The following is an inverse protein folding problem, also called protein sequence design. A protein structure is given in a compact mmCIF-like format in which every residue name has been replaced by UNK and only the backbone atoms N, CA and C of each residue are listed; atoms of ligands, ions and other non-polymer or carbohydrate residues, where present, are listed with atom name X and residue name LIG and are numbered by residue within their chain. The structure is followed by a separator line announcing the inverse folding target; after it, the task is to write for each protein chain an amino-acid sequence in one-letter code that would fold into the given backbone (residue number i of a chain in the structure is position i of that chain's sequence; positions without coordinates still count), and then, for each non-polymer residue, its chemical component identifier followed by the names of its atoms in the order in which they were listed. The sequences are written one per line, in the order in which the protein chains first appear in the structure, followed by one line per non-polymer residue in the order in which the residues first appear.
data_IF_765442758315
#
_entry.id   IF_765442758315
#
_cell.length_a   1.000
_cell.length_b   1.000
_cell.length_c   1.000
_cell.angle_alpha   90.00
_cell.angle_beta   90.00
_cell.angle_gamma   90.00
#
_symmetry.space_group_name_H-M   'P 1'
#
loop_
_entity.id
_entity.type
_entity.pdbx_description
1 polymer ?
#
# COMPACT_ATOMS: atom_id res chain seq x y z
N UNK A 1 46.50 -27.63 -41.99
CA UNK A 1 45.44 -26.76 -42.69
C UNK A 1 45.33 -25.42 -41.51
N UNK A 2 45.90 -24.49 -42.16
CA UNK A 2 45.74 -23.10 -41.10
C UNK A 2 44.63 -22.39 -42.01
N UNK A 3 44.04 -22.19 -40.82
CA UNK A 3 42.68 -21.23 -41.01
C UNK A 3 43.33 -19.74 -41.49
N UNK A 4 42.95 -19.30 -42.48
CA UNK A 4 43.61 -17.80 -42.95
C UNK A 4 43.28 -16.69 -41.83
N UNK A 5 44.61 -15.71 -41.63
CA UNK A 5 44.15 -14.88 -40.54
C UNK A 5 42.78 -13.99 -40.61
N UNK A 6 42.75 -13.78 -42.05
CA UNK A 6 41.80 -12.90 -42.18
C UNK A 6 40.03 -13.41 -41.70
N UNK A 7 40.21 -15.20 -41.97
CA UNK A 7 38.85 -15.86 -40.96
C UNK A 7 38.72 -15.61 -39.55
N UNK A 8 39.22 -15.74 -39.03
CA UNK A 8 39.67 -15.40 -37.83
C UNK A 8 39.39 -13.73 -37.33
N UNK A 9 39.86 -13.31 -38.42
CA UNK A 9 39.61 -11.70 -37.73
C UNK A 9 38.03 -11.64 -37.96
N UNK A 10 37.47 -12.41 -38.94
CA UNK A 10 36.20 -12.66 -39.23
C UNK A 10 35.01 -12.51 -38.07
N UNK A 11 35.49 -13.83 -37.84
CA UNK A 11 34.81 -14.69 -36.78
C UNK A 11 34.84 -13.54 -35.20
N UNK A 12 35.87 -13.17 -34.88
CA UNK A 12 36.35 -12.86 -33.73
C UNK A 12 35.40 -11.64 -33.84
N UNK A 13 34.73 -10.70 -34.95
CA UNK A 13 33.93 -9.60 -35.09
C UNK A 13 33.06 -9.73 -34.72
N UNK A 14 32.21 -11.16 -35.51
CA UNK A 14 31.13 -11.37 -35.58
C UNK A 14 30.55 -12.22 -33.89
N UNK A 15 31.23 -12.92 -33.57
CA UNK A 15 31.65 -12.59 -31.94
C UNK A 15 31.25 -12.02 -30.74
N UNK A 16 32.18 -10.82 -31.10
CA UNK A 16 31.87 -9.45 -30.32
C UNK A 16 30.82 -8.50 -31.10
N UNK A 17 30.03 -8.79 -31.96
CA UNK A 17 29.04 -8.03 -32.45
C UNK A 17 28.34 -8.61 -32.08
N UNK A 18 28.24 -9.74 -31.67
CA UNK A 18 26.57 -10.65 -30.71
C UNK A 18 26.81 -11.12 -29.56
N UNK A 19 28.15 -10.95 -28.82
CA UNK A 19 28.02 -10.29 -27.13
C UNK A 19 27.69 -8.84 -27.25
N UNK A 20 28.20 -8.21 -27.81
CA UNK A 20 27.50 -6.88 -27.84
C UNK A 20 25.99 -6.37 -27.39
N UNK A 21 25.55 -7.15 -28.67
CA UNK A 21 24.28 -7.32 -28.96
C UNK A 21 23.20 -8.23 -28.34
N UNK A 22 23.73 -8.79 -27.27
CA UNK A 22 23.14 -9.84 -26.50
C UNK A 22 23.16 -8.82 -24.76
N UNK A 23 24.22 -8.34 -24.93
CA UNK A 23 24.64 -7.27 -23.43
C UNK A 23 23.80 -5.59 -23.73
N UNK A 24 23.73 -5.48 -25.21
CA UNK A 24 22.09 -4.70 -25.30
C UNK A 24 20.87 -4.61 -25.20
N UNK A 25 20.78 -5.91 -25.01
CA UNK A 25 19.76 -7.12 -24.75
C UNK A 25 19.36 -7.06 -23.34
N UNK A 26 20.11 -7.65 -22.46
CA UNK A 26 19.89 -7.39 -21.18
C UNK A 26 20.54 -6.23 -20.38
N UNK A 27 20.52 -5.28 -21.23
CA UNK A 27 20.42 -3.94 -20.70
C UNK A 27 19.48 -3.04 -21.16
N UNK A 28 18.32 -3.75 -21.20
CA UNK A 28 16.81 -3.15 -21.60
C UNK A 28 16.10 -2.77 -20.07
N UNK A 29 16.66 -1.98 -19.63
CA UNK A 29 16.44 -1.35 -18.55
C UNK A 29 15.04 -1.13 -18.85
N UNK A 30 14.23 -1.92 -17.34
CA UNK A 30 13.01 -1.66 -17.87
C UNK A 30 12.72 -0.07 -17.63
N UNK A 31 12.17 0.87 -18.27
CA UNK A 31 12.00 2.33 -17.89
C UNK A 31 11.12 2.34 -16.53
N UNK A 32 11.75 2.35 -15.58
CA UNK A 32 10.50 2.45 -14.52
C UNK A 32 10.10 3.63 -13.90
N UNK A 33 10.42 4.57 -14.63
CA UNK A 33 9.54 6.21 -15.10
C UNK A 33 8.61 5.92 -16.46
N UNK A 34 8.41 5.20 -17.31
CA UNK A 34 7.66 5.16 -18.35
C UNK A 34 6.35 4.82 -17.34
N UNK A 35 5.58 5.93 -18.11
CA UNK A 35 3.69 5.90 -17.73
C UNK A 35 3.53 5.19 -19.01
N UNK A 36 2.05 4.54 -18.51
CA UNK A 36 1.67 3.49 -19.34
C UNK A 36 0.47 4.88 -20.43
N UNK A 37 0.68 4.26 -21.65
CA UNK A 37 -0.19 5.12 -22.52
C UNK A 37 -1.61 5.60 -21.87
N UNK A 38 -2.58 6.28 -22.36
CA UNK A 38 -3.82 6.16 -22.32
C UNK A 38 -4.26 7.03 -22.90
N UNK A 39 -5.60 6.90 -23.34
CA UNK A 39 -6.82 7.10 -24.04
C UNK A 39 -6.54 8.95 -24.09
N UNK A 40 -7.10 9.43 -25.46
CA UNK A 40 -7.58 10.74 -25.49
C UNK A 40 -8.35 11.42 -24.45
N UNK A 41 -7.75 12.84 -23.82
CA UNK A 41 -8.39 13.46 -22.90
C UNK A 41 -7.99 12.79 -21.46
N UNK A 42 -7.51 12.23 -21.39
CA UNK A 42 -6.79 11.58 -20.57
C UNK A 42 -5.47 11.86 -20.01
N UNK A 43 -4.99 12.42 -19.06
CA UNK A 43 -3.23 12.20 -18.21
C UNK A 43 -3.08 11.40 -17.14
N UNK A 44 -1.50 10.87 -17.53
CA UNK A 44 -1.22 10.10 -16.36
C UNK A 44 0.27 10.31 -15.77
N UNK A 45 0.37 11.04 -14.68
CA UNK A 45 1.66 11.55 -14.03
C UNK A 45 1.82 10.38 -12.61
N UNK A 46 3.13 10.28 -12.07
CA UNK A 46 3.50 10.37 -10.88
C UNK A 46 3.05 11.35 -10.18
N UNK A 47 2.14 10.95 -8.82
CA UNK A 47 1.88 11.65 -7.63
C UNK A 47 2.89 11.55 -7.18
N UNK A 48 3.50 10.28 -6.55
CA UNK A 48 4.56 9.98 -5.91
C UNK A 48 5.56 9.08 -5.89
N UNK A 49 6.85 8.60 -5.93
CA UNK A 49 7.45 7.76 -6.19
C UNK A 49 8.01 7.18 -5.05
N UNK A 50 9.18 6.10 -5.14
CA UNK A 50 10.05 5.64 -4.68
C UNK A 50 11.33 6.44 -4.20
N UNK A 51 12.28 6.78 -3.49
CA UNK A 51 11.95 6.08 -2.33
C UNK A 51 10.79 6.30 -1.05
N UNK A 52 9.92 7.51 -1.34
CA UNK A 52 9.29 8.26 -0.44
C UNK A 52 8.44 7.46 -0.20
N UNK A 53 7.84 6.16 -0.77
CA UNK A 53 6.43 5.67 -0.73
C UNK A 53 7.38 4.03 -1.38
N UNK A 54 7.32 3.08 -0.45
CA UNK A 54 7.72 1.72 -0.64
C UNK A 54 6.44 0.77 -0.33
N UNK A 55 6.11 0.18 -1.49
CA UNK A 55 4.68 -0.78 -1.39
C UNK A 55 3.52 -0.39 -0.83
N UNK A 56 2.81 0.73 -1.59
CA UNK A 56 1.89 1.35 -1.08
C UNK A 56 0.61 0.10 -1.41
N UNK A 57 0.15 0.19 -0.35
CA UNK A 57 -0.96 -0.85 0.21
C UNK A 57 -2.58 -0.03 0.36
N UNK A 58 -2.94 1.02 0.59
CA UNK A 58 -4.21 1.45 1.07
C UNK A 58 -4.16 2.82 0.50
N UNK A 59 -4.76 3.74 0.46
CA UNK A 59 -5.17 4.86 0.74
C UNK A 59 -6.44 5.31 0.86
N UNK A 60 -6.63 6.67 1.76
CA UNK A 60 -7.94 7.43 1.79
C UNK A 60 -7.61 8.69 1.97
N UNK A 61 -8.44 9.67 1.56
CA UNK A 61 -8.47 11.25 2.16
C UNK A 61 -9.25 11.19 3.10
N UNK A 62 -8.71 12.81 3.88
CA UNK A 62 -8.79 13.46 4.89
C UNK A 62 -10.54 14.57 4.40
N UNK A 63 -10.63 15.10 5.24
CA UNK A 63 -11.65 16.12 5.29
C UNK A 63 -10.90 17.26 4.60
N UNK A 64 -9.69 17.30 4.60
CA UNK A 64 -9.31 18.81 3.60
C UNK A 64 -8.50 17.86 2.81
N UNK A 65 -8.73 16.81 1.85
CA UNK A 65 -8.13 16.83 0.96
C UNK A 65 -7.10 15.77 0.69
N UNK A 66 -6.53 16.12 1.55
CA UNK A 66 -5.13 15.04 2.03
C UNK A 66 -4.89 13.26 1.70
N UNK A 67 -3.99 13.65 0.80
CA UNK A 67 -3.98 11.55 0.86
C UNK A 67 -3.13 11.39 1.83
N UNK A 68 -3.64 10.05 2.80
CA UNK A 68 -3.42 9.54 3.35
C UNK A 68 -2.85 8.12 2.64
N UNK A 69 -2.04 7.88 2.90
CA UNK A 69 -1.48 6.36 2.09
C UNK A 69 -0.88 5.69 3.15
N UNK A 70 -0.81 4.19 3.36
CA UNK A 70 -0.54 3.29 3.87
C UNK A 70 0.50 2.23 3.17
N UNK A 71 1.60 2.13 3.84
CA UNK A 71 2.52 1.70 2.82
C UNK A 71 3.13 0.10 3.74
N UNK A 72 3.51 -0.68 3.34
CA UNK A 72 3.61 -2.46 3.96
C UNK A 72 5.42 -3.19 2.91
N UNK A 73 6.16 -2.26 3.82
CA UNK A 73 7.94 -2.25 3.29
C UNK A 73 8.34 -3.79 3.71
N UNK A 74 7.70 -4.28 5.00
CA UNK A 74 7.75 -5.76 5.16
C UNK A 74 6.70 -6.35 4.44
N UNK A 75 6.26 -6.15 4.04
CA UNK A 75 5.04 -7.25 2.79
C UNK A 75 5.45 -8.23 3.17
N UNK A 76 4.79 -9.31 2.90
CA UNK A 76 4.58 -10.97 3.42
C UNK A 76 5.79 -11.35 3.98
N UNK A 77 7.13 -10.73 4.51
CA UNK A 77 8.38 -11.16 4.94
C UNK A 77 8.76 -10.87 5.47
N UNK A 78 8.35 -10.31 6.98
CA UNK A 78 8.54 -9.19 7.85
C UNK A 78 10.59 -9.91 8.64
N UNK A 79 11.29 -9.10 8.49
CA UNK A 79 12.86 -9.52 8.62
C UNK A 79 13.08 -8.65 10.24
N UNK A 80 13.78 -9.20 10.82
CA UNK A 80 14.13 -8.68 12.03
C UNK A 80 14.88 -6.87 12.47
N UNK A 81 15.53 -6.75 10.64
CA UNK A 81 16.10 -5.16 10.25
C UNK A 81 14.85 -4.43 9.33
N UNK A 82 13.51 -5.28 9.17
CA UNK A 82 12.97 -4.51 8.38
C UNK A 82 12.09 -3.12 8.93
N UNK A 83 11.57 -2.26 8.31
CA UNK A 83 11.11 -1.34 8.90
C UNK A 83 9.67 -1.63 8.89
N UNK A 84 9.46 -1.20 9.83
CA UNK A 84 7.58 -1.13 10.18
C UNK A 84 6.96 -0.50 9.24
N UNK A 85 5.97 -1.36 8.82
CA UNK A 85 4.53 -0.49 8.25
C UNK A 85 4.33 0.58 8.76
N UNK A 86 4.09 2.10 7.45
CA UNK A 86 3.93 3.43 8.32
C UNK A 86 2.94 3.84 7.53
N UNK A 87 2.32 4.60 7.85
CA UNK A 87 1.46 5.82 6.62
C UNK A 87 1.90 7.18 7.05
N UNK A 88 1.50 7.63 5.69
CA UNK A 88 2.12 9.34 4.81
C UNK A 88 1.07 9.80 4.57
N UNK A 89 1.07 10.68 4.78
CA UNK A 89 0.55 12.25 4.35
C UNK A 89 0.96 12.66 2.93
N UNK A 90 0.78 12.70 2.06
CA UNK A 90 0.83 13.11 0.75
C UNK A 90 0.18 14.29 0.16
N UNK A 91 0.86 16.04 0.33
CA UNK A 91 0.28 16.87 0.12
C UNK A 91 0.65 17.40 -1.03
N UNK A 92 -0.64 17.29 -2.06
CA UNK A 92 -0.35 18.65 -3.27
C UNK A 92 -0.47 20.08 -3.48
N UNK A 93 0.20 20.60 -3.15
CA UNK A 93 -0.23 21.98 -2.72
C UNK A 93 -0.46 23.32 -3.27
N UNK A 94 -0.31 22.91 -4.70
CA UNK A 94 -0.44 23.37 -6.05
C UNK A 94 -1.51 23.07 -7.19
N UNK A 95 -2.04 21.66 -7.17
CA UNK A 95 -2.98 20.90 -7.02
C UNK A 95 -2.24 20.50 -8.72
N UNK A 96 -0.83 20.50 -8.91
CA UNK A 96 -0.45 20.09 -10.01
C UNK A 96 -0.34 18.46 -10.67
N UNK A 97 -0.61 17.81 -9.19
CA UNK A 97 -0.60 16.03 -9.32
C UNK A 97 0.55 15.36 -8.72
N UNK A 98 1.45 16.41 -8.57
CA UNK A 98 2.58 15.63 -7.54
C UNK A 98 2.47 16.03 -6.50
N UNK A 99 3.12 15.49 -5.14
CA UNK A 99 3.17 15.68 -3.80
C UNK A 99 4.58 16.53 -3.66
N UNK A 100 4.29 17.79 -3.29
CA UNK A 100 5.57 18.35 -2.72
C UNK A 100 5.61 18.14 -1.25
N UNK A 101 4.96 18.39 -0.30
CA UNK A 101 5.05 17.66 0.86
C UNK A 101 4.76 16.26 1.56
N UNK A 102 5.76 15.49 2.25
CA UNK A 102 5.13 14.22 2.39
C UNK A 102 6.00 14.19 4.08
N UNK A 103 4.61 13.79 4.86
CA UNK A 103 4.80 13.55 6.20
C UNK A 103 4.38 12.22 6.90
N UNK A 104 4.78 11.59 7.80
CA UNK A 104 5.04 10.53 8.54
C UNK A 104 3.98 10.52 9.53
N UNK A 105 2.66 10.18 8.71
CA UNK A 105 1.41 9.81 9.76
C UNK A 105 1.38 9.18 11.40
N UNK A 106 1.72 8.06 10.41
CA UNK A 106 1.83 6.41 11.93
C UNK A 106 3.06 5.63 11.49
N UNK A 107 3.55 5.25 12.20
CA UNK A 107 4.72 3.97 12.28
C UNK A 107 3.95 2.64 12.94
N UNK A 108 5.28 1.73 12.87
CA UNK A 108 5.15 0.74 14.25
C UNK A 108 3.99 -0.43 13.78
N UNK A 109 3.47 0.15 12.58
CA UNK A 109 2.05 -1.13 11.82
C UNK A 109 2.34 -1.95 11.76
N UNK A 110 1.69 -2.94 11.09
CA UNK A 110 2.04 -4.19 10.54
C UNK A 110 0.95 -4.57 9.36
N UNK A 111 1.32 -5.01 8.08
CA UNK A 111 0.29 -5.33 6.84
C UNK A 111 -0.99 -4.35 7.06
N UNK A 112 -0.74 -2.89 6.87
CA UNK A 112 -1.49 -1.63 6.61
C UNK A 112 -2.37 -2.22 4.80
N UNK A 113 -3.68 -2.93 5.11
CA UNK A 113 -4.49 -3.12 4.01
C UNK A 113 -5.60 -2.07 3.97
N UNK A 114 -5.98 -1.46 4.65
CA UNK A 114 -7.08 -0.38 4.50
C UNK A 114 -7.41 0.71 5.16
N UNK A 115 -7.65 1.63 4.85
CA UNK A 115 -7.98 2.59 6.07
C UNK A 115 -9.49 3.61 5.84
N UNK A 116 -9.87 4.05 6.83
CA UNK A 116 -11.27 4.87 6.51
C UNK A 116 -11.41 6.19 7.08
N UNK A 117 -11.39 7.06 7.37
CA UNK A 117 -11.44 8.09 7.88
C UNK A 117 -12.80 7.99 8.39
N UNK A 118 -13.53 8.43 9.99
CA UNK A 118 -14.79 8.56 10.58
C UNK A 118 -14.30 10.07 11.61
N UNK A 119 -14.90 11.14 10.87
CA UNK A 119 -14.72 12.34 11.71
C UNK A 119 -12.82 12.81 11.75
N UNK A 120 -12.42 12.84 13.16
CA UNK A 120 -11.10 13.20 13.20
C UNK A 120 -10.57 11.48 13.97
N UNK A 121 -11.22 10.06 13.22
CA UNK A 121 -10.43 9.28 13.60
C UNK A 121 -10.08 8.33 12.40
N UNK A 122 -8.70 7.86 12.36
CA UNK A 122 -8.08 6.81 10.95
C UNK A 122 -8.66 6.12 11.38
N UNK A 123 -9.14 4.90 11.00
CA UNK A 123 -8.94 3.62 10.99
C UNK A 123 -8.49 2.30 10.12
N UNK A 124 -7.98 1.88 10.96
CA UNK A 124 -6.45 1.27 10.01
C UNK A 124 -6.92 -0.12 10.26
N UNK A 125 -7.09 -1.32 9.10
CA UNK A 125 -6.66 -2.72 9.20
C UNK A 125 -4.98 -2.76 9.42
N UNK A 126 -5.07 -2.93 10.77
CA UNK A 126 -3.61 -3.25 11.05
C UNK A 126 -3.09 -4.30 11.68
N UNK A 127 -3.08 -5.47 10.60
CA UNK A 127 -3.21 -7.26 11.13
C UNK A 127 -2.76 -7.31 12.13
N UNK A 128 -3.09 -8.29 13.01
CA UNK A 128 -4.28 -8.87 13.05
C UNK A 128 -5.04 -8.01 13.82
N UNK A 129 -5.30 -6.62 13.54
CA UNK A 129 -6.06 -5.91 14.26
C UNK A 129 -6.54 -4.77 13.25
N UNK A 130 -7.73 -4.15 13.97
CA UNK A 130 -8.67 -2.81 13.74
C UNK A 130 -8.58 -2.04 14.61
N UNK A 131 -7.45 -1.19 14.48
CA UNK A 131 -6.58 0.16 15.12
C UNK A 131 -7.54 1.34 14.66
N UNK A 132 -7.48 2.17 15.85
CA UNK A 132 -7.85 3.46 15.56
C UNK A 132 -6.56 4.34 16.25
N UNK A 133 -6.58 5.42 14.84
CA UNK A 133 -5.44 6.28 15.14
C UNK A 133 -5.76 7.56 15.36
N UNK A 134 -5.32 8.37 16.45
CA UNK A 134 -5.83 10.21 15.91
C UNK A 134 -4.84 10.92 16.60
N UNK A 135 -4.56 12.23 15.69
CA UNK A 135 -4.01 12.90 15.91
C UNK A 135 -4.37 14.19 16.87
N UNK A 136 -4.26 14.33 18.28
CA UNK A 136 -4.65 15.24 19.37
C UNK A 136 -4.77 16.07 19.45
N UNK A 137 -3.43 16.75 18.90
CA UNK A 137 -2.44 17.76 19.19
C UNK A 137 -2.68 18.50 17.55
N UNK A 138 -2.87 17.76 17.00
CA UNK A 138 -2.97 18.77 15.27
C UNK A 138 -1.53 18.71 14.49
N UNK A 139 -0.50 18.18 14.94
CA UNK A 139 1.03 18.01 14.24
C UNK A 139 0.98 17.34 13.10
N UNK A 140 -0.37 16.74 12.54
CA UNK A 140 0.05 15.86 11.60
C UNK A 140 0.27 14.50 11.89
N UNK A 141 0.74 14.09 12.79
CA UNK A 141 1.46 12.61 13.60
C UNK A 141 0.47 12.20 14.12
N UNK A 142 -0.17 10.45 14.06
CA UNK A 142 -1.09 9.92 15.37
C UNK A 142 -0.03 9.86 16.47
N UNK A 143 -0.43 10.18 17.67
CA UNK A 143 -0.35 10.21 19.01
C UNK A 143 -0.97 8.90 19.97
N UNK A 144 -2.41 8.88 19.23
CA UNK A 144 -3.23 7.57 20.21
C UNK A 144 -3.40 7.07 19.21
N UNK A 145 -2.82 5.55 19.63
CA UNK A 145 -3.15 4.39 18.90
C UNK A 145 -3.98 3.11 19.53
N UNK A 146 -5.45 2.83 19.24
CA UNK A 146 -6.39 2.30 20.11
C UNK A 146 -6.96 1.28 19.44
N UNK A 147 -6.32 0.14 19.76
CA UNK A 147 -6.92 -1.39 19.22
C UNK A 147 -8.20 -1.54 19.63
N UNK A 148 -9.21 -1.85 18.51
CA UNK A 148 -10.64 -2.03 18.58
C UNK A 148 -11.39 -3.72 18.41
N UNK A 149 -10.64 -3.85 17.44
CA UNK A 149 -10.56 -5.40 17.28
C UNK A 149 -9.14 -6.35 17.31
N UNK A 150 -8.87 -7.49 17.93
CA UNK A 150 -7.53 -8.21 17.14
C UNK A 150 -8.37 -9.11 16.58
N UNK A 151 -7.40 -10.54 16.30
CA UNK A 151 -7.76 -11.28 15.54
C UNK A 151 -8.09 -11.74 14.38
N UNK A 152 -8.60 -10.51 13.60
CA UNK A 152 -8.50 -10.39 11.97
C UNK A 152 -7.35 -10.74 11.08
N UNK A 153 -6.67 -12.23 11.40
CA UNK A 153 -5.91 -12.96 10.99
C UNK A 153 -5.93 -13.20 9.82
N UNK A 154 -4.80 -12.31 9.03
CA UNK A 154 -4.75 -13.01 7.79
C UNK A 154 -3.17 -12.26 7.07
N UNK A 155 -2.74 -12.37 7.06
CA UNK A 155 -0.85 -11.32 6.78
C UNK A 155 -1.40 -11.51 4.83
N UNK A 156 -2.01 -12.22 4.24
CA UNK A 156 -2.04 -12.18 3.02
C UNK A 156 -2.98 -11.60 2.65
N UNK A 157 -4.11 -12.27 3.38
CA UNK A 157 -5.49 -11.71 2.71
C UNK A 157 -6.54 -10.90 3.58
N UNK A 158 -5.75 -10.11 4.52
CA UNK A 158 -6.27 -9.51 5.64
C UNK A 158 -7.69 -8.40 5.50
N UNK A 159 -7.98 -7.50 6.08
CA UNK A 159 -9.24 -6.77 6.04
C UNK A 159 -8.98 -5.60 5.27
N UNK A 160 -9.79 -5.52 3.68
CA UNK A 160 -9.47 -4.50 2.69
C UNK A 160 -10.93 -3.93 2.43
N UNK A 161 -10.68 -3.04 1.88
CA UNK A 161 -11.89 -2.07 1.38
C UNK A 161 -12.34 -1.40 2.70
N UNK A 162 -12.00 -1.12 3.87
CA UNK A 162 -12.66 0.01 4.73
C UNK A 162 -13.60 1.11 3.68
N UNK A 163 -14.92 0.68 4.81
CA UNK A 163 -15.94 2.14 4.10
C UNK A 163 -16.50 2.76 5.15
N UNK A 164 -17.04 3.79 5.46
CA UNK A 164 -18.21 3.92 6.65
C UNK A 164 -19.37 4.14 4.93
N UNK A 165 -20.34 3.37 5.25
CA UNK A 165 -21.80 3.36 5.38
C UNK A 165 -22.61 4.47 5.33
N UNK A 166 -23.74 4.98 4.81
CA UNK A 166 -24.64 6.49 5.10
C UNK A 166 -25.33 6.14 5.81
N UNK A 167 -25.15 4.95 6.24
CA UNK A 167 -26.05 4.40 7.95
C UNK A 167 -25.39 4.55 8.97
N UNK A 168 -23.84 4.62 8.98
CA UNK A 168 -22.99 5.01 10.02
C UNK A 168 -22.31 3.93 10.15
N UNK A 169 -22.37 2.54 9.59
CA UNK A 169 -22.01 1.60 9.33
C UNK A 169 -20.34 0.82 8.77
N UNK A 170 -19.52 0.53 9.19
CA UNK A 170 -18.10 0.43 9.29
C UNK A 170 -18.32 -0.67 7.83
N UNK A 171 -18.12 -0.83 6.94
CA UNK A 171 -17.88 -2.06 5.53
C UNK A 171 -16.38 -2.39 5.54
N UNK A 172 -16.61 -3.85 5.36
CA UNK A 172 -14.99 -4.26 4.50
C UNK A 172 -15.29 -5.83 4.52
N UNK A 173 -14.05 -6.13 3.57
CA UNK A 173 -14.13 -7.01 2.98
C UNK A 173 -12.68 -8.09 3.85
N UNK A 174 -13.15 -9.49 3.59
CA UNK A 174 -12.00 -10.24 4.25
C UNK A 174 -11.48 -11.04 2.76
N UNK A 175 -10.63 -11.22 2.78
CA UNK A 175 -10.14 -12.63 1.61
C UNK A 175 -10.22 -13.75 1.89
N UNK A 176 -9.97 -14.65 0.89
CA UNK A 176 -10.62 -16.18 0.59
C UNK A 176 -10.34 -16.94 1.86
N UNK A 177 -9.39 -16.93 2.90
CA UNK A 177 -8.99 -17.25 3.67
C UNK A 177 -10.07 -17.36 5.02
N UNK A 178 -10.68 -17.49 5.03
CA UNK A 178 -11.87 -17.86 6.20
C UNK A 178 -10.95 -18.62 7.39
N UNK A 179 -10.58 -18.17 8.01
CA UNK A 179 -9.94 -18.66 9.64
C UNK A 179 -11.53 -18.36 10.17
N UNK A 180 -12.29 -18.65 10.96
CA UNK A 180 -13.65 -18.30 11.14
C UNK A 180 -13.15 -17.59 12.55
N UNK A 181 -13.06 -16.43 12.78
CA UNK A 181 -12.60 -15.55 13.61
C UNK A 181 -12.93 -16.10 15.20
N UNK A 182 -12.53 -16.40 15.72
CA UNK A 182 -12.63 -16.31 17.05
C UNK A 182 -13.67 -14.81 17.50
N UNK A 183 -14.83 -15.04 17.31
CA UNK A 183 -15.58 -12.89 17.00
C UNK A 183 -14.33 -12.54 18.23
N UNK A 184 -14.01 -11.43 17.32
CA UNK A 184 -12.94 -10.60 18.34
C UNK A 184 -14.07 -9.88 19.23
N UNK A 185 -13.76 -10.05 20.53
CA UNK A 185 -14.74 -8.52 21.41
C UNK A 185 -14.19 -7.66 21.16
N UNK A 186 -15.11 -6.79 21.22
CA UNK A 186 -14.73 -4.65 20.91
C UNK A 186 -14.37 -4.97 22.40
N UNK A 187 -12.89 -4.23 22.14
CA UNK A 187 -12.53 -3.27 23.25
C UNK A 187 -13.24 -2.58 24.06
N UNK A 188 -13.85 -2.04 23.15
CA UNK A 188 -14.77 -0.73 23.13
C UNK A 188 -16.14 -0.60 22.39
N UNK A 189 -17.20 -0.32 23.13
CA UNK A 189 -18.45 -0.39 22.32
C UNK A 189 -18.78 0.82 22.29
N UNK A 190 -18.23 1.11 20.61
CA UNK A 190 -17.85 2.15 19.63
C UNK A 190 -19.85 2.31 19.48
N UNK A 191 -20.48 3.56 18.75
CA UNK A 191 -21.59 3.52 18.54
C UNK A 191 -21.55 3.38 16.86
N UNK A 192 -22.12 2.35 16.47
CA UNK A 192 -22.44 2.39 14.97
C UNK A 192 -21.73 0.63 14.84
N UNK A 193 -20.74 0.32 16.18
CA UNK A 193 -20.50 -1.13 15.94
C UNK A 193 -21.01 -2.19 17.06
N UNK A 194 -22.64 -2.65 16.74
CA UNK A 194 -23.01 -3.94 17.96
C UNK A 194 -22.21 -5.01 17.71
N UNK A 195 -21.79 -5.57 18.84
CA UNK A 195 -20.68 -6.28 19.17
C UNK A 195 -22.00 -7.84 18.72
N UNK A 196 -23.13 -7.71 18.99
CA UNK A 196 -23.96 -9.10 19.37
C UNK A 196 -24.70 -9.34 17.75
N UNK A 197 -24.13 -8.55 16.91
CA UNK A 197 -25.16 -8.91 15.26
C UNK A 197 -24.35 -9.77 14.55
N UNK A 198 -24.41 -10.67 14.41
CA UNK A 198 -23.46 -11.49 13.79
C UNK A 198 -23.79 -10.83 11.94
N UNK A 199 -25.10 -10.33 11.66
CA UNK A 199 -25.13 -9.65 10.41
C UNK A 199 -24.86 -8.42 9.85
N UNK A 200 -24.17 -7.54 11.12
CA UNK A 200 -24.29 -6.17 10.54
C UNK A 200 -22.41 -6.14 10.34
N UNK A 201 -21.73 -7.28 10.16
CA UNK A 201 -20.17 -7.46 9.47
C UNK A 201 -20.64 -7.80 8.10
N UNK A 202 -21.16 -7.05 7.13
CA UNK A 202 -21.00 -7.39 5.98
C UNK A 202 -20.23 -7.93 5.05
N UNK A 203 -19.88 -9.41 5.42
CA UNK A 203 -18.94 -9.72 4.76
C UNK A 203 -19.77 -9.84 3.06
N UNK A 204 -19.08 -9.00 2.39
CA UNK A 204 -19.05 -9.50 0.84
C UNK A 204 -18.24 -10.06 0.34
N UNK A 205 -18.51 -11.67 0.33
CA UNK A 205 -17.45 -12.51 -0.59
C UNK A 205 -17.97 -12.02 -2.17
N UNK A 206 -16.71 -11.84 -2.76
CA UNK A 206 -16.30 -11.88 -4.00
C UNK A 206 -15.98 -13.13 -4.90
#
# INVERSE_FOLDING_TARGET
MELSFSIIKRLLIIIFISELSLLQMLKAEVDKDALPNVEEGFQINFFVKEPHIINPSSLCFDKKGQLYVGAGPQYRHPKEDSPTDYIKILIDSDNDGVAETIKTFAEGLNCVQAMAWKGDELWVANAPELTVLRDTDGDDVADEYQIIYTGLNNLRHSVHGLNWGPDGWLYFTMGNTWVKPNAPKPIRDLQGIKSDDKTQLSLIHI
#
